data_IF_098551582026
#
_entry.id   IF_098551582026
#
_cell.length_a   1.000
_cell.length_b   1.000
_cell.length_c   1.000
_cell.angle_alpha   90.00
_cell.angle_beta   90.00
_cell.angle_gamma   90.00
#
_symmetry.space_group_name_H-M   'P 1'
#
loop_
_entity.id
_entity.type
_entity.pdbx_description
1 polymer ?
#
# COMPACT_ATOMS: atom_id res chain seq x y z
N UNK A 1 -10.14 3.64 -12.77
CA UNK A 1 -10.65 2.58 -13.64
C UNK A 1 -9.49 2.15 -14.14
N UNK A 2 -9.15 0.20 -14.95
CA UNK A 2 -8.24 0.17 -14.75
C UNK A 2 -8.57 -1.37 -15.51
N UNK A 3 -8.45 -1.88 -16.73
CA UNK A 3 -8.38 -2.99 -17.51
C UNK A 3 -7.53 -4.13 -16.66
N UNK A 4 -8.19 -5.27 -16.72
CA UNK A 4 -7.22 -6.39 -16.68
C UNK A 4 -7.78 -7.65 -18.06
N UNK A 5 -6.69 -8.27 -18.47
CA UNK A 5 -6.50 -9.05 -19.37
C UNK A 5 -6.26 -10.65 -18.71
N UNK A 6 -6.81 -11.52 -18.63
CA UNK A 6 -6.84 -12.73 -17.99
C UNK A 6 -5.82 -12.46 -16.61
N UNK A 7 -6.16 -11.54 -15.96
CA UNK A 7 -5.06 -10.47 -15.05
C UNK A 7 -5.78 -11.06 -13.84
N UNK A 8 -4.64 -10.62 -12.42
CA UNK A 8 -5.04 -10.55 -10.92
C UNK A 8 -4.40 -9.22 -10.63
N UNK A 9 -5.06 -9.00 -9.72
CA UNK A 9 -4.75 -7.25 -8.56
C UNK A 9 -5.45 -7.53 -7.09
N UNK A 10 -4.70 -7.27 -6.43
CA UNK A 10 -4.96 -7.28 -5.08
C UNK A 10 -5.13 -5.88 -4.55
N UNK A 11 -6.37 -5.70 -3.98
CA UNK A 11 -6.30 -4.24 -3.43
C UNK A 11 -6.99 -3.94 -2.14
N UNK A 12 -6.83 -2.98 -1.32
CA UNK A 12 -7.69 -2.69 -0.24
C UNK A 12 -8.82 -3.16 -0.65
N UNK A 13 -10.04 -3.51 0.50
CA UNK A 13 -11.57 -3.43 0.22
C UNK A 13 -12.59 -2.30 0.13
N UNK A 14 -12.05 -1.38 0.97
CA UNK A 14 -12.19 -0.08 0.48
C UNK A 14 -11.99 0.52 -0.42
N UNK A 15 -11.44 0.06 -1.45
CA UNK A 15 -11.38 0.64 -2.53
C UNK A 15 -12.18 0.31 -3.77
N UNK A 16 -12.95 -1.31 -3.62
CA UNK A 16 -13.62 -1.55 -4.77
C UNK A 16 -15.23 -1.04 -5.17
N UNK A 17 -15.04 -0.17 -6.62
CA UNK A 17 -16.48 0.21 -6.73
C UNK A 17 -17.10 -0.44 -7.70
N UNK A 18 -16.93 -1.17 -8.19
CA UNK A 18 -17.59 -1.62 -9.53
C UNK A 18 -16.77 -2.74 -10.44
N UNK A 19 -17.26 -3.29 -11.22
CA UNK A 19 -16.79 -4.00 -12.19
C UNK A 19 -17.44 -4.55 -13.52
N UNK A 20 -16.96 -5.12 -14.22
CA UNK A 20 -17.76 -6.42 -15.42
C UNK A 20 -17.66 -7.32 -15.34
N UNK A 21 -18.84 -7.65 -15.58
CA UNK A 21 -19.83 -9.37 -15.06
C UNK A 21 -18.63 -10.28 -15.20
N UNK A 22 -17.58 -10.36 -15.91
CA UNK A 22 -16.39 -10.93 -16.15
C UNK A 22 -15.72 -11.14 -15.42
N UNK A 23 -15.54 -10.42 -14.38
CA UNK A 23 -14.42 -10.11 -12.82
C UNK A 23 -14.79 -10.99 -12.37
N UNK A 24 -14.05 -11.82 -11.25
CA UNK A 24 -14.53 -12.57 -10.11
C UNK A 24 -13.93 -11.70 -9.42
N UNK A 25 -14.71 -11.63 -8.18
CA UNK A 25 -14.27 -11.01 -6.48
C UNK A 25 -14.14 -11.92 -5.43
N UNK A 26 -13.15 -12.34 -4.59
CA UNK A 26 -12.46 -13.15 -3.66
C UNK A 26 -11.58 -12.45 -2.57
N UNK A 27 -12.10 -12.79 -1.34
CA UNK A 27 -11.56 -12.47 -0.04
C UNK A 27 -9.59 -13.20 -0.43
N UNK A 28 -8.58 -11.77 0.11
CA UNK A 28 -7.43 -12.21 -0.47
C UNK A 28 -6.73 -12.28 1.11
N UNK A 29 -7.11 -13.41 1.48
CA UNK A 29 -6.71 -13.42 3.48
C UNK A 29 -5.00 -13.95 3.23
N UNK A 30 -4.16 -12.81 3.89
CA UNK A 30 -2.83 -12.83 4.14
C UNK A 30 -2.58 -13.95 5.29
N UNK A 31 -1.38 -14.84 4.55
CA UNK A 31 -0.74 -16.05 5.49
C UNK A 31 0.29 -15.73 6.20
N UNK A 32 0.88 -14.45 5.63
CA UNK A 32 2.32 -13.79 6.52
C UNK A 32 2.00 -12.76 6.67
N UNK A 33 0.34 -12.44 7.53
CA UNK A 33 0.11 -11.36 8.59
C UNK A 33 -0.29 -11.97 9.79
N UNK A 34 0.85 -11.37 10.74
CA UNK A 34 0.52 -11.91 12.60
C UNK A 34 -0.56 -10.84 12.91
N UNK A 35 -1.68 -11.52 13.23
CA UNK A 35 -3.00 -10.74 13.89
C UNK A 35 -2.35 -9.74 15.18
N UNK A 36 -1.01 -10.13 15.81
CA UNK A 36 -0.92 -9.49 16.72
C UNK A 36 -0.03 -8.29 16.66
N UNK A 37 0.73 -8.48 15.49
CA UNK A 37 1.65 -7.38 14.66
C UNK A 37 0.49 -6.13 14.51
N UNK A 38 -0.59 -6.57 13.62
CA UNK A 38 -1.45 -5.16 13.62
C UNK A 38 -2.90 -5.34 14.50
N UNK A 39 -1.97 -4.95 15.93
CA UNK A 39 -3.19 -4.69 16.64
C UNK A 39 -4.65 -5.46 17.04
N UNK A 40 -4.26 -6.38 16.10
CA UNK A 40 -5.68 -7.73 16.14
C UNK A 40 -7.07 -7.35 15.20
N UNK A 41 -6.48 -6.09 14.27
CA UNK A 41 -7.63 -5.32 13.29
C UNK A 41 -7.80 -6.56 12.15
N UNK A 42 -6.45 -7.07 11.64
CA UNK A 42 -6.22 -7.36 10.68
C UNK A 42 -5.80 -6.61 9.08
N UNK A 43 -5.01 -7.04 8.07
CA UNK A 43 -5.69 -6.23 6.71
C UNK A 43 -6.32 -7.47 5.94
N UNK A 44 -7.16 -6.45 5.35
CA UNK A 44 -8.32 -7.47 4.78
C UNK A 44 -8.36 -6.52 2.96
N UNK A 45 -8.02 -7.88 2.56
CA UNK A 45 -7.68 -7.38 0.94
C UNK A 45 -8.53 -7.90 -0.23
N UNK A 46 -9.14 -7.88 -1.42
CA UNK A 46 -9.79 -8.56 -2.08
C UNK A 46 -9.33 -8.57 -3.09
N UNK A 47 -9.23 -9.89 -3.89
CA UNK A 47 -8.02 -10.35 -5.17
C UNK A 47 -9.54 -10.13 -6.48
N UNK A 48 -9.46 -9.21 -7.61
CA UNK A 48 -9.94 -9.07 -8.24
C UNK A 48 -9.34 -9.83 -10.12
N UNK A 49 -9.49 -10.93 -10.32
CA UNK A 49 -9.62 -11.28 -11.47
C UNK A 49 -10.54 -11.84 -12.50
N UNK A 50 -10.45 -11.72 -13.79
CA UNK A 50 -10.59 -11.97 -14.81
C UNK A 50 -10.07 -11.03 -15.99
N UNK A 51 -10.79 -11.19 -16.79
CA UNK A 51 -10.90 -9.77 -18.25
C UNK A 51 -11.98 -8.82 -17.92
N UNK A 52 -11.56 -7.46 -17.92
CA UNK A 52 -12.66 -6.52 -18.02
C UNK A 52 -12.31 -5.58 -17.51
N UNK A 53 -12.99 -4.54 -16.92
CA UNK A 53 -12.93 -3.18 -16.21
C UNK A 53 -13.39 -3.27 -15.07
N UNK A 54 -12.06 -2.86 -14.32
CA UNK A 54 -12.32 -2.44 -12.65
C UNK A 54 -12.31 -1.00 -12.38
N UNK A 55 -13.54 -0.59 -11.84
CA UNK A 55 -13.32 0.79 -11.29
C UNK A 55 -12.93 0.71 -9.54
N UNK A 56 -11.94 1.66 -8.77
CA UNK A 56 -11.35 1.70 -7.82
C UNK A 56 -11.52 3.29 -7.55
N UNK A 57 -12.21 3.37 -5.81
CA UNK A 57 -12.06 4.41 -5.99
C UNK A 57 -11.04 4.48 -4.87
N UNK A 58 -10.41 5.81 -4.86
CA UNK A 58 -9.33 5.99 -4.29
C UNK A 58 -9.34 7.60 -3.52
N UNK A 59 -8.90 8.07 -2.31
CA UNK A 59 -9.04 9.23 -1.56
C UNK A 59 -7.93 10.61 -2.31
N UNK A 60 -7.32 9.96 -3.07
CA UNK A 60 -6.47 10.54 -3.59
C UNK A 60 -6.13 10.64 -5.23
N UNK A 61 -6.11 12.11 -5.91
CA UNK A 61 -5.76 12.05 -7.56
C UNK A 61 -5.00 10.54 -8.33
N UNK A 62 -5.78 10.09 -9.44
CA UNK A 62 -4.60 9.21 -9.94
C UNK A 62 -3.54 9.54 -10.76
N UNK A 63 -3.13 11.02 -10.31
CA UNK A 63 -1.86 11.61 -11.23
C UNK A 63 -0.99 11.69 -10.06
N UNK A 64 -1.43 11.56 -8.96
CA UNK A 64 -0.15 11.41 -7.38
C UNK A 64 -0.36 9.69 -7.34
N UNK A 65 -0.64 8.74 -7.79
CA UNK A 65 -0.21 7.22 -7.45
C UNK A 65 0.95 7.22 -7.68
N UNK A 66 1.57 6.23 -7.09
CA UNK A 66 3.07 6.25 -7.80
C UNK A 66 2.79 4.53 -8.07
N UNK A 67 3.51 4.09 -9.26
CA UNK A 67 3.62 2.71 -9.35
C UNK A 67 4.70 2.38 -9.31
N UNK A 68 5.26 0.91 -8.51
CA UNK A 68 6.49 0.87 -8.14
C UNK A 68 6.52 -0.84 -9.06
N UNK A 69 7.79 -1.16 -10.13
CA UNK A 69 8.38 -2.40 -10.59
C UNK A 69 8.68 -2.91 -9.80
N UNK A 70 8.56 -4.81 -8.91
CA UNK A 70 9.27 -5.08 -8.04
C UNK A 70 9.89 -6.46 -8.96
N UNK A 71 11.00 -6.63 -9.17
CA UNK A 71 11.59 -7.77 -9.58
C UNK A 71 12.36 -8.54 -8.84
N UNK A 72 12.41 -9.85 -9.35
CA UNK A 72 12.63 -10.93 -8.98
C UNK A 72 14.19 -10.76 -8.02
N UNK A 73 13.48 -10.90 -6.71
CA UNK A 73 14.56 -10.66 -5.37
C UNK A 73 14.95 -9.13 -5.17
N UNK A 74 13.86 -8.84 -5.73
CA UNK A 74 13.94 -7.26 -4.91
C UNK A 74 12.95 -7.10 -3.86
N UNK A 75 12.83 -6.27 -2.55
CA UNK A 75 11.70 -5.73 -1.84
C UNK A 75 11.38 -4.73 -1.62
N UNK A 76 10.58 -4.44 -1.46
CA UNK A 76 10.05 -2.59 -1.43
C UNK A 76 9.30 -3.15 -0.05
N UNK A 77 10.16 -1.97 1.24
CA UNK A 77 9.31 -1.59 2.21
C UNK A 77 8.77 -0.16 2.10
N UNK A 78 7.17 0.03 2.46
CA UNK A 78 6.86 0.90 2.44
C UNK A 78 6.08 1.37 3.95
N UNK A 79 6.17 2.25 4.59
CA UNK A 79 5.99 2.73 5.93
C UNK A 79 4.23 2.96 5.69
N UNK A 80 3.46 1.92 6.96
CA UNK A 80 1.81 2.15 7.04
C UNK A 80 1.24 2.13 5.71
N UNK A 81 0.28 2.95 5.85
CA UNK A 81 -0.71 1.92 4.84
C UNK A 81 -0.77 2.67 3.28
N UNK A 82 0.48 3.16 2.89
CA UNK A 82 0.62 3.63 1.94
C UNK A 82 0.39 3.04 0.26
N UNK A 83 0.56 1.70 0.87
CA UNK A 83 0.28 0.87 -0.42
C UNK A 83 -1.33 0.62 -0.59
N UNK A 84 -1.74 0.31 -1.49
CA UNK A 84 -3.49 0.59 -1.93
C UNK A 84 -3.75 -0.73 -3.00
N UNK A 85 -2.47 -1.17 -3.60
CA UNK A 85 -3.21 -2.41 -4.81
C UNK A 85 -1.28 -2.88 -5.04
N UNK A 86 -1.76 -4.58 -5.35
CA UNK A 86 -0.72 -5.25 -6.23
C UNK A 86 -0.69 -5.59 -6.87
N UNK A 87 0.06 -6.53 -8.40
CA UNK A 87 -0.28 -7.99 -8.60
C UNK A 87 -0.36 -9.09 -7.68
N UNK A 88 -0.95 -9.94 -8.30
CA UNK A 88 -1.62 -11.23 -7.48
C UNK A 88 0.43 -12.00 -7.35
N UNK A 89 1.07 -12.01 -8.51
CA UNK A 89 2.70 -12.25 -8.56
C UNK A 89 3.60 -11.39 -7.17
N UNK A 90 2.97 -10.76 -6.69
CA UNK A 90 3.93 -9.68 -5.12
C UNK A 90 3.11 -10.36 -4.30
N UNK A 91 4.32 -10.72 -3.16
CA UNK A 91 3.17 -10.98 -1.97
C UNK A 91 3.60 -9.92 -0.70
N UNK A 92 3.17 -9.80 0.21
CA UNK A 92 2.91 -9.15 0.46
C UNK A 92 2.93 -9.58 2.41
N UNK A 93 3.52 -9.06 2.99
CA UNK A 93 4.13 -9.14 4.47
C UNK A 93 4.17 -7.75 5.19
N UNK A 94 3.89 -8.37 6.92
CA UNK A 94 3.89 -6.96 7.64
C UNK A 94 5.10 -7.14 8.48
N UNK A 95 6.18 -6.86 8.85
CA UNK A 95 7.32 -6.60 9.17
C UNK A 95 7.92 -5.32 10.04
N UNK A 96 8.69 -5.74 11.18
CA UNK A 96 8.71 -4.31 12.05
C UNK A 96 9.57 -3.41 11.60
N UNK A 97 10.07 -2.00 11.72
CA UNK A 97 10.76 -1.24 11.37
C UNK A 97 12.07 -1.54 11.64
N UNK A 98 12.90 -1.42 11.19
CA UNK A 98 14.53 -2.01 11.80
C UNK A 98 15.24 -0.23 12.49
N UNK A 99 15.47 -0.19 13.14
CA UNK A 99 16.74 1.23 13.90
C UNK A 99 16.62 1.71 12.39
N UNK A 100 17.41 1.86 11.23
CA UNK A 100 17.82 2.58 9.89
C UNK A 100 16.81 3.74 9.56
N UNK A 101 15.27 2.93 9.66
CA UNK A 101 13.79 3.25 8.96
C UNK A 101 12.95 3.65 10.00
N UNK A 102 13.68 3.68 11.45
CA UNK A 102 12.98 4.44 12.53
C UNK A 102 12.59 5.54 12.55
N UNK A 103 13.37 6.25 11.84
CA UNK A 103 13.45 8.13 12.04
C UNK A 103 12.44 8.52 11.27
N UNK A 104 11.86 7.65 10.12
CA UNK A 104 10.63 7.87 9.57
C UNK A 104 9.51 7.51 10.02
N UNK A 105 9.23 6.62 10.79
CA UNK A 105 8.25 5.80 11.34
C UNK A 105 7.06 6.83 11.81
N UNK A 106 6.25 7.10 10.83
CA UNK A 106 5.01 7.80 11.11
C UNK A 106 4.24 7.27 12.02
N UNK A 107 3.73 6.21 12.10
CA UNK A 107 2.31 5.69 12.65
C UNK A 107 2.26 5.12 14.14
N UNK A 108 3.93 5.71 14.36
CA UNK A 108 4.18 5.07 16.09
C UNK A 108 4.38 3.90 16.55
N UNK A 109 3.96 2.71 15.89
CA UNK A 109 4.02 1.34 15.88
C UNK A 109 5.05 0.61 15.80
N UNK A 110 6.47 1.04 14.73
CA UNK A 110 7.12 0.94 13.79
C UNK A 110 6.87 -0.18 13.49
N UNK A 111 6.12 -0.45 12.36
CA UNK A 111 6.00 -1.45 11.19
C UNK A 111 6.05 -0.98 9.84
N UNK A 112 5.92 -2.04 8.80
CA UNK A 112 6.49 -1.67 7.71
C UNK A 112 5.47 -2.87 6.85
N UNK A 113 4.81 -2.18 5.49
CA UNK A 113 4.45 -3.56 4.14
C UNK A 113 5.78 -3.69 3.22
N UNK A 114 5.54 -4.99 3.48
CA UNK A 114 6.82 -5.65 2.71
C UNK A 114 6.32 -6.14 1.69
N UNK A 115 6.84 -5.85 0.09
CA UNK A 115 6.28 -6.44 -0.73
C UNK A 115 7.73 -7.24 -1.46
N UNK A 116 7.59 -8.53 -1.89
CA UNK A 116 8.24 -9.17 -2.58
C UNK A 116 7.76 -9.91 -3.51
N UNK A 117 8.77 -10.65 -4.72
CA UNK A 117 8.33 -11.44 -5.57
C UNK A 117 8.39 -10.78 -7.05
N UNK A 118 7.33 -10.63 -8.07
CA UNK A 118 7.31 -10.24 -9.79
C UNK A 118 6.27 -9.40 -9.46
N UNK A 119 5.86 -8.18 -9.97
CA UNK A 119 4.66 -7.56 -10.11
C UNK A 119 5.06 -6.45 -10.16
N UNK A 120 3.80 -5.76 -9.55
CA UNK A 120 3.53 -4.07 -9.55
C UNK A 120 2.87 -4.07 -7.92
N UNK A 121 3.09 -2.63 -7.49
CA UNK A 121 2.86 -2.24 -6.45
C UNK A 121 2.44 -0.55 -6.39
N UNK A 122 1.36 -0.24 -6.38
CA UNK A 122 0.61 0.92 -6.38
C UNK A 122 0.32 1.57 -5.23
N UNK A 123 0.93 2.93 -4.89
CA UNK A 123 1.58 3.26 -4.01
C UNK A 123 0.63 4.82 -3.55
N UNK A 124 -0.21 5.61 -2.85
CA UNK A 124 -0.63 6.89 -2.73
C UNK A 124 0.13 7.43 -1.17
N UNK A 125 0.86 8.03 -1.79
CA UNK A 125 1.90 8.66 -0.99
C UNK A 125 1.13 10.19 -0.08
N UNK A 126 0.48 10.68 -0.87
CA UNK A 126 -0.30 11.83 -0.41
C UNK A 126 -1.53 11.52 0.79
N UNK A 127 -1.89 10.17 0.70
CA UNK A 127 -3.46 9.69 1.05
C UNK A 127 -3.48 10.29 2.41
N UNK A 128 -2.43 10.09 3.41
CA UNK A 128 -2.25 10.83 4.68
C UNK A 128 -2.93 12.26 5.27
N UNK A 129 -2.39 13.58 3.53
CA UNK A 129 -2.74 14.24 3.58
C UNK A 129 -3.80 14.88 3.09
N UNK A 130 -5.26 13.54 2.65
CA UNK A 130 -6.11 13.99 2.16
C UNK A 130 -7.27 13.55 3.26
N UNK A 131 -6.48 12.34 4.27
CA UNK A 131 -7.39 12.32 5.39
C UNK A 131 -7.45 13.31 6.05
N UNK A 132 -6.46 13.53 6.76
CA UNK A 132 -5.79 14.80 7.49
C UNK A 132 -7.15 16.04 7.05
N UNK A 133 -6.86 16.15 5.26
CA UNK A 133 -7.83 17.50 5.03
C UNK A 133 -9.55 17.46 5.34
N UNK A 134 -10.01 15.73 4.88
CA UNK A 134 -11.10 15.40 5.01
C UNK A 134 -11.84 15.34 6.20
N UNK A 135 -10.82 15.27 7.65
CA UNK A 135 -10.82 15.35 9.10
C UNK A 135 -10.50 16.67 9.70
N UNK A 136 -10.48 18.02 9.07
CA UNK A 136 -10.21 19.04 9.31
C UNK A 136 -9.40 19.29 10.08
N UNK A 137 -8.10 18.18 10.04
CA UNK A 137 -6.91 17.75 11.14
C UNK A 137 -5.37 18.37 10.34
N UNK A 138 -4.57 19.40 11.14
CA UNK A 138 -3.74 20.00 10.73
C UNK A 138 -2.65 19.68 9.60
N UNK A 139 -2.74 20.09 8.35
CA UNK A 139 -1.95 19.07 7.23
C UNK A 139 -0.28 19.43 6.98
N UNK A 140 0.21 20.30 8.30
CA UNK A 140 1.59 20.20 8.88
C UNK A 140 2.48 18.85 9.03
N UNK A 141 3.35 18.72 7.86
CA UNK A 141 4.44 17.50 8.25
C UNK A 141 5.60 17.76 8.90
N UNK A 142 5.22 17.55 10.33
CA UNK A 142 6.73 17.75 11.39
C UNK A 142 8.08 17.16 10.60
N UNK A 143 7.70 15.68 9.89
CA UNK A 143 8.52 14.90 9.54
C UNK A 143 9.87 15.11 8.64
N UNK A 144 9.26 16.32 7.44
CA UNK A 144 10.14 17.00 6.23
C UNK A 144 11.28 17.58 7.15
N UNK A 145 11.92 17.88 8.42
CA UNK A 145 12.96 18.18 8.67
C UNK A 145 14.20 17.34 8.67
N UNK A 146 14.40 16.63 7.31
CA UNK A 146 15.42 15.78 7.07
C UNK A 146 16.90 16.31 7.77
N UNK A 147 17.27 16.21 9.12
CA UNK A 147 18.82 17.51 9.61
C UNK A 147 19.88 16.54 8.95
N UNK A 148 20.03 16.65 7.78
CA UNK A 148 21.46 16.13 6.86
C UNK A 148 22.61 16.36 8.12
N UNK A 149 22.72 15.57 8.83
CA UNK A 149 24.06 16.14 9.54
C UNK A 149 25.24 15.62 8.75
N UNK A 150 25.50 17.18 8.51
CA UNK A 150 27.04 17.11 7.74
C UNK A 150 28.22 16.74 8.51
N UNK A 151 28.70 15.25 7.69
CA UNK A 151 29.63 14.80 8.07
C UNK A 151 30.89 15.98 7.89
N UNK A 152 31.28 16.54 9.08
CA UNK A 152 32.80 17.51 8.82
C UNK A 152 33.49 16.55 9.54
N UNK A 153 34.71 15.96 9.16
CA UNK A 153 35.72 15.40 8.98
C UNK A 153 36.79 16.41 10.04
#
# INVERSE_FOLDING_TARGET
>A
MMELDNDSIIVDKGMFYCCSDDINIKGSMQKNISATLLGGEGIFQIELYGSGIVVLECNVPKEEIVEIDIKQGEELKVDGNFAIARTKGVEFSVTKSDKSLFGSAINGEGLLNTFSGQGKVWIAPTQPMYERMNYGLPTHNNSMNNHSSRQRG
#
